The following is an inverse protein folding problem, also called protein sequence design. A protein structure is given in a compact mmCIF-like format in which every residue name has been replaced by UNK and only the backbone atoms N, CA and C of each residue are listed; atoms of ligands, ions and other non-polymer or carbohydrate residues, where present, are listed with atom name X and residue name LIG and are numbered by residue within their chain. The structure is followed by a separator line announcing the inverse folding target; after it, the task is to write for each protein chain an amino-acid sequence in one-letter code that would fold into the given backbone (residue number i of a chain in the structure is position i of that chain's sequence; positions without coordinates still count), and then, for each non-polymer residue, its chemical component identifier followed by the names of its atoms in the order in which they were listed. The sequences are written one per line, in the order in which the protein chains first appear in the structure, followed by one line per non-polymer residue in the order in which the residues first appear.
data_IF_514963864509
#
_entry.id   IF_514963864509
#
_cell.length_a   1.000
_cell.length_b   1.000
_cell.length_c   1.000
_cell.angle_alpha   90.00
_cell.angle_beta   90.00
_cell.angle_gamma   90.00
#
_symmetry.space_group_name_H-M   'P 1'
#
loop_
_entity.id
_entity.type
_entity.pdbx_description
1 polymer ?
#
# COMPACT_ATOMS: atom_id res chain seq x y z
N UNK A 1 13.91 2.12 -17.78
CA UNK A 1 13.84 1.77 -16.73
C UNK A 1 14.05 0.09 -17.10
N UNK A 2 15.00 -0.83 -16.24
CA UNK A 2 15.34 -2.01 -16.88
C UNK A 2 15.32 -3.20 -16.30
N UNK A 3 14.88 -2.80 -14.78
CA UNK A 3 14.63 -4.24 -13.85
C UNK A 3 13.22 -3.97 -13.36
N UNK A 4 12.25 -4.83 -12.86
CA UNK A 4 11.42 -4.44 -12.10
C UNK A 4 11.16 -5.80 -10.77
N UNK A 5 11.09 -5.61 -9.37
CA UNK A 5 11.38 -5.98 -8.07
C UNK A 5 10.12 -6.45 -7.86
N UNK A 6 9.99 -7.46 -7.12
CA UNK A 6 9.31 -8.17 -6.15
C UNK A 6 9.84 -8.58 -4.83
N UNK A 7 10.04 -7.80 -3.96
CA UNK A 7 10.60 -8.44 -2.35
C UNK A 7 9.64 -9.15 -1.45
N UNK A 8 9.52 -10.31 -1.06
CA UNK A 8 8.68 -10.94 -0.34
C UNK A 8 9.81 -11.08 1.04
N UNK A 9 8.91 -9.88 1.72
CA UNK A 9 9.95 -10.60 3.39
C UNK A 9 8.24 -11.28 4.33
N UNK A 10 7.80 -12.26 3.90
CA UNK A 10 7.14 -13.10 4.43
C UNK A 10 5.85 -12.79 4.35
N UNK A 11 5.23 -11.40 4.09
CA UNK A 11 4.13 -10.52 4.52
C UNK A 11 2.90 -11.17 3.48
N UNK A 12 3.56 -12.15 2.45
CA UNK A 12 2.63 -12.49 1.12
C UNK A 12 1.75 -14.51 1.41
N UNK A 13 1.84 -14.25 2.78
CA UNK A 13 1.66 -16.04 3.41
C UNK A 13 2.81 -16.58 3.67
N UNK A 14 3.82 -16.22 3.84
CA UNK A 14 4.92 -17.04 4.19
C UNK A 14 5.75 -16.85 2.56
N UNK A 15 6.72 -17.89 2.51
CA UNK A 15 7.10 -17.92 0.90
C UNK A 15 7.22 -18.89 0.23
N UNK A 16 6.81 -19.59 0.22
CA UNK A 16 6.23 -21.34 -0.45
C UNK A 16 4.56 -21.38 -0.70
N UNK A 17 3.83 -20.19 -0.78
CA UNK A 17 1.99 -20.42 -0.77
C UNK A 17 1.78 -20.34 -1.99
N UNK A 18 0.47 -20.93 -2.60
CA UNK A 18 -0.38 -20.69 -3.83
C UNK A 18 -0.42 -19.35 -4.06
N UNK A 19 -0.67 -19.04 -3.18
CA UNK A 19 -1.20 -17.20 -3.45
C UNK A 19 0.26 -16.42 -3.79
N UNK A 20 1.41 -17.04 -3.00
CA UNK A 20 2.57 -15.99 -3.64
C UNK A 20 3.01 -16.41 -5.18
N UNK A 21 2.91 -17.87 -4.96
CA UNK A 21 3.39 -18.56 -6.42
C UNK A 21 2.67 -17.56 -7.62
N UNK A 22 1.11 -17.06 -7.11
CA UNK A 22 0.64 -16.46 -8.64
C UNK A 22 0.59 -15.19 -8.24
N UNK A 23 1.12 -14.46 -7.07
CA UNK A 23 1.51 -12.97 -7.11
C UNK A 23 2.99 -13.11 -8.06
N UNK A 24 3.78 -13.68 -7.74
CA UNK A 24 4.73 -13.76 -8.58
C UNK A 24 4.70 -13.93 -9.79
N UNK A 25 4.12 -14.78 -10.18
CA UNK A 25 3.50 -15.08 -11.73
C UNK A 25 2.93 -13.72 -12.40
N UNK A 26 2.19 -12.87 -11.35
CA UNK A 26 1.76 -11.51 -12.28
C UNK A 26 2.29 -10.84 -12.13
N UNK A 27 3.88 -10.41 -11.03
CA UNK A 27 4.51 -9.54 -11.31
C UNK A 27 5.58 -10.08 -12.52
N UNK A 28 6.10 -10.96 -12.59
CA UNK A 28 6.18 -11.63 -13.64
C UNK A 28 5.78 -10.95 -15.27
N UNK A 29 4.45 -11.36 -15.15
CA UNK A 29 3.75 -11.15 -16.26
C UNK A 29 3.68 -8.93 -17.03
N UNK A 30 3.24 -8.36 -15.42
CA UNK A 30 4.06 -6.73 -16.04
C UNK A 30 5.00 -6.77 -16.55
N UNK A 31 6.51 -7.83 -15.90
CA UNK A 31 7.79 -7.12 -16.19
C UNK A 31 7.99 -7.37 -17.60
N UNK A 32 7.37 -8.50 -18.43
CA UNK A 32 7.57 -8.85 -19.58
C UNK A 32 6.65 -7.93 -20.26
N UNK A 33 5.24 -7.36 -19.95
CA UNK A 33 4.28 -6.48 -20.69
C UNK A 33 5.47 -5.26 -21.09
N UNK A 34 6.01 -4.71 -19.94
CA UNK A 34 6.59 -3.63 -19.64
C UNK A 34 7.76 -3.42 -20.74
N UNK A 35 8.67 -5.12 -21.26
CA UNK A 35 9.81 -5.27 -21.97
C UNK A 35 11.03 -4.86 -20.99
N UNK A 36 10.79 -5.27 -19.04
CA UNK A 36 12.13 -5.00 -18.43
C UNK A 36 12.49 -6.56 -17.67
N UNK A 37 13.27 -6.61 -16.99
CA UNK A 37 13.86 -8.11 -16.64
C UNK A 37 13.18 -8.19 -15.43
N UNK A 38 12.68 -9.17 -14.66
CA UNK A 38 11.99 -9.48 -13.77
C UNK A 38 13.04 -10.10 -12.34
N UNK A 39 12.82 -9.41 -11.37
CA UNK A 39 13.85 -10.00 -10.38
C UNK A 39 12.63 -9.93 -8.66
N UNK A 40 12.91 -11.37 -8.67
CA UNK A 40 12.34 -11.63 -6.98
C UNK A 40 13.02 -12.06 -6.33
N UNK A 41 12.94 -11.13 -4.71
CA UNK A 41 13.57 -11.42 -3.52
C UNK A 41 12.85 -11.84 -2.50
N UNK A 42 13.07 -12.86 -1.94
CA UNK A 42 12.75 -13.68 -0.99
C UNK A 42 13.70 -13.48 0.41
N UNK A 43 13.37 -12.94 1.52
CA UNK A 43 14.04 -12.82 2.51
C UNK A 43 13.17 -13.22 3.71
N UNK A 44 13.55 -13.60 4.97
CA UNK A 44 12.71 -13.95 6.22
C UNK A 44 12.98 -12.79 7.00
N UNK A 45 14.42 -11.55 6.88
CA UNK A 45 14.30 -11.21 7.98
C UNK A 45 13.45 -10.03 8.73
N UNK A 46 12.22 -9.85 8.18
CA UNK A 46 10.88 -9.60 8.61
C UNK A 46 10.16 -10.31 9.75
N UNK A 47 10.45 -11.45 9.62
CA UNK A 47 9.69 -12.47 9.69
C UNK A 47 10.69 -13.10 11.13
N UNK A 48 11.82 -13.33 10.78
CA UNK A 48 12.99 -13.80 11.67
C UNK A 48 13.90 -13.12 12.49
N UNK A 49 14.34 -12.20 12.23
CA UNK A 49 15.22 -10.98 12.80
C UNK A 49 14.36 -9.51 13.55
N UNK A 50 13.81 -9.35 13.06
CA UNK A 50 12.93 -7.83 12.99
C UNK A 50 11.89 -7.83 14.22
N UNK A 51 10.71 -8.80 14.25
CA UNK A 51 9.85 -9.27 14.62
C UNK A 51 8.92 -7.39 14.85
N UNK A 52 9.33 -6.62 14.15
CA UNK A 52 8.63 -5.44 14.20
C UNK A 52 6.96 -5.02 12.85
N UNK A 53 6.90 -3.81 13.80
CA UNK A 53 5.44 -3.53 12.84
C UNK A 53 6.33 -2.58 11.45
N UNK A 54 5.42 -3.23 10.41
CA UNK A 54 6.61 -2.86 9.12
C UNK A 54 6.01 -1.61 8.65
N UNK A 55 5.36 -0.63 9.10
CA UNK A 55 5.21 0.80 8.55
C UNK A 55 6.31 1.71 8.91
N UNK A 56 7.51 1.44 10.04
CA UNK A 56 8.36 1.64 10.69
C UNK A 56 9.63 1.92 9.78
N UNK A 57 9.22 0.46 9.31
CA UNK A 57 10.89 -0.36 8.84
C UNK A 57 10.89 -0.79 7.18
N UNK A 58 9.40 -0.32 6.85
CA UNK A 58 9.60 -0.40 4.75
C UNK A 58 10.17 -0.14 4.20
N UNK A 59 10.52 1.18 4.87
CA UNK A 59 11.95 1.90 3.43
C UNK A 59 13.44 1.49 3.60
N UNK A 60 13.17 1.45 4.53
CA UNK A 60 14.79 0.49 4.96
C UNK A 60 14.98 -1.07 4.66
N UNK A 61 14.01 -1.51 4.83
CA UNK A 61 14.14 -3.31 4.59
C UNK A 61 14.04 -3.45 2.89
N UNK A 62 13.21 -2.43 2.48
CA UNK A 62 12.96 -2.75 0.88
C UNK A 62 14.14 -2.11 0.57
N UNK A 63 15.37 -1.24 0.78
CA UNK A 63 16.61 -0.46 0.26
C UNK A 63 17.76 -0.99 0.43
N UNK A 64 17.63 -2.09 1.64
CA UNK A 64 18.78 -2.79 2.24
C UNK A 64 18.93 -3.83 1.11
N UNK A 65 17.97 -4.13 0.99
CA UNK A 65 18.07 -5.39 -0.56
C UNK A 65 18.39 -5.09 -1.74
N UNK A 66 18.07 -3.97 -2.11
CA UNK A 66 18.50 -3.36 -3.22
C UNK A 66 20.54 -2.70 -3.18
N UNK A 67 20.78 -2.41 -1.86
CA UNK A 67 21.88 -2.19 -1.20
C UNK A 67 23.03 -3.91 -1.65
N UNK A 68 21.86 -4.90 -1.27
CA UNK A 68 22.91 -6.04 -1.19
C UNK A 68 22.89 -6.62 -2.29
N UNK A 69 22.46 -6.12 -3.96
CA UNK A 69 22.45 -6.36 -4.77
C UNK A 69 23.10 -4.74 -5.96
N UNK A 70 23.92 -3.93 -4.96
CA UNK A 70 24.41 -2.50 -5.57
C UNK A 70 25.32 -3.12 -6.96
N UNK A 71 25.90 -3.67 -7.17
CA UNK A 71 26.93 -4.50 -8.45
C UNK A 71 25.82 -4.35 -9.47
N UNK A 72 24.23 -4.94 -9.80
CA UNK A 72 23.77 -4.97 -10.45
C UNK A 72 22.82 -3.57 -10.65
N UNK A 73 22.44 -2.48 -9.30
CA UNK A 73 22.02 -1.52 -9.81
C UNK A 73 22.47 -0.15 -9.19
N UNK A 74 22.70 0.76 -10.43
CA UNK A 74 23.29 1.68 -10.21
C UNK A 74 22.32 3.06 -9.82
N UNK A 75 21.05 2.41 -9.81
CA UNK A 75 19.90 3.53 -9.38
C UNK A 75 18.51 2.94 -9.53
N UNK A 76 17.73 3.45 -8.22
CA UNK A 76 16.48 2.69 -7.70
C UNK A 76 15.86 3.39 -7.41
N UNK A 77 14.76 3.51 -8.18
CA UNK A 77 13.40 4.51 -7.85
C UNK A 77 12.08 3.72 -6.86
N UNK A 78 12.49 4.16 -5.57
CA UNK A 78 11.33 3.70 -4.47
C UNK A 78 10.37 4.69 -4.80
N UNK A 79 8.92 4.24 -4.70
CA UNK A 79 7.73 4.57 -5.02
C UNK A 79 7.22 5.00 -3.52
N UNK A 80 7.10 6.51 -3.57
CA UNK A 80 6.88 7.43 -2.11
C UNK A 80 5.45 6.69 -2.19
N UNK A 81 5.51 6.76 -0.78
CA UNK A 81 3.51 6.50 -0.10
C UNK A 81 2.89 7.88 -0.46
N UNK A 82 3.44 9.21 0.18
CA UNK A 82 3.02 10.35 0.21
C UNK A 82 3.60 11.22 -0.70
N UNK A 83 2.79 12.45 -0.66
CA UNK A 83 3.44 13.89 -1.63
C UNK A 83 4.69 14.52 -0.51
N UNK A 84 5.12 15.27 -1.56
CA UNK A 84 6.38 16.40 -0.55
C UNK A 84 5.73 17.26 0.77
N UNK A 85 4.42 18.01 0.54
CA UNK A 85 3.88 18.22 1.42
C UNK A 85 3.43 17.67 2.63
N UNK A 86 3.41 16.16 2.85
CA UNK A 86 3.35 15.33 3.65
C UNK A 86 4.16 15.01 4.47
N UNK A 87 5.12 15.75 4.70
CA UNK A 87 6.58 15.18 4.71
C UNK A 87 6.53 15.66 6.38
N UNK A 88 6.75 14.35 6.98
CA UNK A 88 6.58 14.36 8.65
C UNK A 88 7.27 12.86 9.10
N UNK A 89 8.56 13.88 9.95
CA UNK A 89 9.39 12.61 10.69
C UNK A 89 8.55 11.63 11.66
N UNK A 90 8.02 10.75 11.52
CA UNK A 90 6.76 10.10 11.92
C UNK A 90 7.94 8.61 12.66
N UNK A 91 7.70 8.50 13.81
CA UNK A 91 8.04 6.82 14.60
C UNK A 91 7.25 5.84 14.14
N UNK A 92 5.82 6.07 13.75
CA UNK A 92 5.09 5.11 13.56
C UNK A 92 4.87 4.41 11.60
N UNK A 93 5.29 5.72 11.32
CA UNK A 93 5.38 4.93 9.64
C UNK A 93 6.42 5.93 8.84
N UNK A 94 7.31 5.26 8.67
CA UNK A 94 8.69 5.58 7.97
C UNK A 94 8.50 6.11 6.25
N UNK A 95 7.42 5.59 5.65
CA UNK A 95 7.03 6.31 4.60
C UNK A 95 6.74 7.99 4.17
N UNK A 96 6.08 8.12 5.59
CA UNK A 96 6.22 10.33 5.24
C UNK A 96 7.76 10.77 5.11
N UNK A 97 8.80 10.12 5.56
CA UNK A 97 10.04 11.06 5.45
C UNK A 97 11.07 10.02 4.29
N UNK A 98 10.16 9.08 3.57
CA UNK A 98 11.37 8.26 2.65
C UNK A 98 12.64 9.49 1.60
N UNK A 99 11.91 10.47 1.37
CA UNK A 99 12.76 11.16 1.02
C UNK A 99 14.41 11.56 1.22
N UNK A 100 14.52 11.53 2.79
CA UNK A 100 15.52 11.24 3.53
C UNK A 100 15.74 10.20 3.21
N UNK A 101 15.33 9.46 3.81
CA UNK A 101 16.09 7.55 3.69
C UNK A 101 16.43 7.57 2.49
N UNK A 102 15.71 7.46 1.35
CA UNK A 102 16.68 7.60 0.28
C UNK A 102 18.02 8.32 -0.27
N UNK A 103 18.02 9.49 0.24
CA UNK A 103 19.17 9.80 -0.16
C UNK A 103 20.36 9.71 1.08
N UNK A 104 20.10 8.87 2.24
CA UNK A 104 21.29 8.68 3.47
C UNK A 104 21.54 7.11 2.94
N UNK A 105 21.00 6.17 2.11
CA UNK A 105 21.18 5.09 1.98
C UNK A 105 21.79 4.85 0.63
N UNK A 106 21.89 5.97 0.07
CA UNK A 106 22.48 5.97 -1.49
C UNK A 106 24.38 6.00 -0.86
N UNK A 107 25.11 4.98 -1.77
CA UNK A 107 26.17 4.85 -1.92
C UNK A 107 27.17 5.73 -3.08
N UNK A 108 28.34 5.49 -2.86
CA UNK A 108 29.20 5.86 -4.03
C UNK A 108 28.73 5.29 -5.61
N UNK A 109 27.96 3.89 -5.82
CA UNK A 109 27.88 3.04 -6.78
C UNK A 109 26.35 3.03 -6.84
N UNK A 110 25.41 3.26 -6.22
CA UNK A 110 24.08 3.21 -6.07
C UNK A 110 23.43 4.73 -5.65
N UNK A 111 22.33 5.00 -6.04
CA UNK A 111 21.48 6.10 -5.78
C UNK A 111 19.94 5.77 -6.03
N UNK A 112 18.98 6.39 -4.53
CA UNK A 112 18.24 6.08 -4.36
C UNK A 112 17.42 6.99 -4.97
N UNK A 113 15.95 7.11 -5.53
CA UNK A 113 15.33 8.37 -5.76
C UNK A 113 13.92 7.67 -4.82
N UNK A 114 13.12 8.72 -4.35
CA UNK A 114 11.83 8.50 -3.41
C UNK A 114 11.12 9.40 -4.73
N UNK A 115 9.97 8.62 -5.60
CA UNK A 115 9.39 8.54 -7.09
C UNK A 115 8.04 8.82 -6.84
N UNK A 116 7.30 9.95 -6.99
CA UNK A 116 6.07 10.09 -7.18
C UNK A 116 5.54 10.97 -6.30
N UNK A 117 6.53 11.92 -5.30
CA UNK A 117 5.79 12.59 -4.57
C UNK A 117 5.64 13.87 -4.57
N UNK A 118 5.23 14.18 -6.21
CA UNK A 118 4.67 15.24 -6.89
C UNK A 118 2.94 15.06 -7.09
N UNK A 119 2.79 13.67 -6.98
CA UNK A 119 1.38 13.23 -7.37
C UNK A 119 0.68 12.81 -5.71
N UNK A 120 -0.55 12.94 -5.72
CA UNK A 120 -1.00 12.43 -4.65
C UNK A 120 -1.96 10.74 -4.96
N UNK A 121 -1.72 9.99 -3.97
CA UNK A 121 -2.51 8.69 -4.15
C UNK A 121 -3.66 8.75 -4.90
N UNK A 122 -4.41 9.38 -5.54
CA UNK A 122 -5.91 9.18 -6.33
C UNK A 122 -5.17 9.77 -7.77
N UNK A 123 -4.18 10.64 -7.54
CA UNK A 123 -3.76 11.24 -8.83
C UNK A 123 -2.60 9.82 -9.21
N UNK A 124 -1.71 9.38 -8.76
CA UNK A 124 -1.38 7.94 -9.34
C UNK A 124 -2.07 7.29 -9.57
N UNK A 125 -3.45 6.63 -8.58
CA UNK A 125 -3.83 5.45 -9.53
C UNK A 125 -4.82 6.04 -10.61
N UNK A 126 -4.88 7.41 -11.00
CA UNK A 126 -5.99 7.86 -12.48
C UNK A 126 -4.25 7.96 -13.30
N UNK A 127 -3.02 7.62 -12.77
CA UNK A 127 -1.83 7.42 -13.79
C UNK A 127 -2.21 6.30 -14.27
N UNK A 128 -1.98 5.25 -13.30
CA UNK A 128 -1.44 3.57 -13.28
C UNK A 128 -2.82 3.52 -14.05
N UNK A 129 -4.02 3.90 -14.00
CA UNK A 129 -5.07 3.42 -14.82
C UNK A 129 -5.24 3.72 -16.51
N UNK A 130 -4.44 4.25 -16.52
CA UNK A 130 -4.21 4.63 -17.77
C UNK A 130 -3.38 3.33 -18.73
N UNK A 131 -2.48 2.81 -18.24
CA UNK A 131 -2.08 0.96 -18.60
C UNK A 131 -2.83 0.06 -18.80
N UNK A 132 -3.45 -0.87 -19.63
CA UNK A 132 -4.33 -1.81 -20.04
C UNK A 132 -3.65 -2.94 -19.32
N UNK A 133 -2.28 -3.37 -18.93
CA UNK A 133 -1.62 -4.30 -18.19
C UNK A 133 -2.42 -4.43 -16.99
N UNK A 134 -2.36 -2.84 -16.22
CA UNK A 134 -2.39 -3.20 -15.03
C UNK A 134 -4.33 -3.82 -14.48
N UNK A 135 -5.23 -3.75 -15.41
CA UNK A 135 -6.77 -3.73 -15.38
C UNK A 135 -6.47 -5.73 -14.67
N UNK A 136 -5.54 -6.21 -15.15
CA UNK A 136 -5.65 -7.86 -15.06
C UNK A 136 -4.38 -8.22 -14.17
N UNK A 137 -3.32 -7.16 -13.61
CA UNK A 137 -2.41 -8.06 -12.87
C UNK A 137 -1.84 -6.90 -11.30
N UNK A 138 -3.18 -5.97 -11.28
CA UNK A 138 -2.92 -4.80 -10.27
C UNK A 138 -3.38 -6.09 -9.23
N UNK A 139 -2.14 -5.48 -8.03
CA UNK A 139 -2.32 -6.29 -6.54
C UNK A 139 -1.81 -5.06 -5.30
N UNK A 140 -2.99 -5.28 -4.71
CA UNK A 140 -2.96 -4.18 -3.71
C UNK A 140 -2.74 -5.11 -2.50
N UNK A 141 -3.35 -5.90 -2.40
CA UNK A 141 -4.02 -6.69 -1.12
C UNK A 141 -2.68 -7.32 -0.30
N UNK A 142 -2.42 -7.27 1.08
CA UNK A 142 -1.99 -8.15 1.80
C UNK A 142 -2.18 -9.42 2.38
N UNK A 143 -3.77 -9.52 2.44
CA UNK A 143 -4.39 -11.06 2.03
C UNK A 143 -4.90 -11.25 1.04
N UNK A 144 -4.12 -11.78 0.53
CA UNK A 144 -4.19 -12.00 -1.42
C UNK A 144 -4.85 -13.39 -1.55
N UNK A 145 -5.75 -13.48 -1.84
CA UNK A 145 -6.50 -14.86 -2.14
C UNK A 145 -5.69 -15.99 -2.76
N UNK A 146 -5.80 -17.07 -2.42
CA UNK A 146 -4.96 -18.38 -3.00
C UNK A 146 -4.94 -17.95 -4.52
N UNK A 147 -5.68 -17.72 -5.69
CA UNK A 147 -5.78 -17.20 -7.16
C UNK A 147 -4.48 -15.87 -6.95
N UNK A 148 -3.76 -15.29 -6.06
CA UNK A 148 -3.45 -14.32 -6.37
C UNK A 148 -4.25 -12.76 -6.44
N UNK A 149 -5.49 -13.61 -6.45
CA UNK A 149 -6.46 -11.82 -6.37
C UNK A 149 -6.24 -11.00 -5.14
N UNK A 150 -6.85 -9.82 -5.50
CA UNK A 150 -7.16 -9.39 -4.25
C UNK A 150 -8.56 -9.42 -3.33
N UNK A 151 -8.68 -9.08 -1.91
CA UNK A 151 -9.32 -10.07 -0.88
C UNK A 151 -10.75 -8.93 -0.95
N UNK A 152 -10.30 -7.54 -2.07
CA UNK A 152 -11.66 -7.09 -1.78
C UNK A 152 -12.62 -6.23 -0.52
N UNK A 153 -11.86 -6.54 0.30
CA UNK A 153 -12.60 -6.20 1.53
C UNK A 153 -11.79 -6.07 2.55
N UNK A 154 -10.55 -5.83 2.06
CA UNK A 154 -9.40 -5.06 3.51
C UNK A 154 -9.13 -4.29 2.95
N UNK A 155 -7.84 -2.92 4.08
CA UNK A 155 -8.39 -1.43 3.89
C UNK A 155 -8.23 -0.47 2.57
N UNK A 156 -6.91 -1.89 2.11
CA UNK A 156 -6.34 -1.45 1.05
C UNK A 156 -6.92 -1.69 -0.64
N UNK A 157 -7.51 -2.61 -0.34
CA UNK A 157 -8.46 -3.00 -1.95
C UNK A 157 -9.94 -2.20 -1.76
N UNK A 158 -10.38 -2.07 -0.25
CA UNK A 158 -11.71 -0.69 -0.21
C UNK A 158 -11.63 0.20 -0.35
N UNK A 159 -9.95 0.97 0.03
CA UNK A 159 -9.46 2.21 -0.61
C UNK A 159 -8.99 2.18 -2.26
N UNK A 160 -8.76 1.24 -2.22
CA UNK A 160 -8.32 1.25 -4.14
C UNK A 160 -9.82 1.51 -5.08
N UNK A 161 -10.56 0.42 -4.82
CA UNK A 161 -11.90 0.18 -5.36
C UNK A 161 -12.77 1.76 -5.59
N UNK A 162 -12.84 2.16 -4.42
CA UNK A 162 -13.24 3.92 -4.27
C UNK A 162 -12.71 4.65 -4.89
N UNK A 163 -11.21 4.78 -4.73
CA UNK A 163 -10.76 5.35 -6.03
C UNK A 163 -10.98 5.68 -7.47
N UNK A 164 -10.70 4.32 -8.06
CA UNK A 164 -11.15 3.70 -9.19
C UNK A 164 -12.48 3.99 -9.49
N UNK A 165 -13.04 3.91 -8.23
CA UNK A 165 -14.92 4.52 -8.32
C UNK A 165 -14.94 5.87 -8.79
N UNK A 166 -14.03 6.50 -8.29
CA UNK A 166 -14.34 8.32 -8.10
C UNK A 166 -13.53 8.83 -9.33
N UNK A 167 -12.59 7.89 -10.26
CA UNK A 167 -12.39 8.36 -11.11
C UNK A 167 -13.25 7.55 -12.13
N UNK A 168 -14.26 6.74 -12.46
CA UNK A 168 -14.98 5.92 -13.51
C UNK A 168 -14.20 5.06 -13.83
N UNK A 169 -13.06 4.47 -13.75
CA UNK A 169 -12.10 3.26 -14.05
C UNK A 169 -12.33 1.80 -13.14
N UNK A 170 -12.53 2.19 -12.34
CA UNK A 170 -13.33 0.50 -11.61
C UNK A 170 -13.78 -0.74 -12.82
N UNK A 171 -14.44 -0.65 -13.13
CA UNK A 171 -15.21 -1.16 -13.95
C UNK A 171 -13.64 -1.81 -14.94
N UNK A 172 -13.01 -1.26 -15.25
CA UNK A 172 -11.74 -1.51 -15.82
C UNK A 172 -11.22 -2.98 -15.56
N UNK A 173 -11.06 -3.04 -13.92
CA UNK A 173 -10.44 -3.71 -13.09
C UNK A 173 -11.47 -4.86 -12.72
N UNK A 174 -12.36 -5.29 -13.03
CA UNK A 174 -13.22 -6.36 -12.81
C UNK A 174 -12.26 -7.78 -12.91
N UNK A 175 -11.64 -8.13 -13.61
CA UNK A 175 -10.62 -9.10 -13.44
C UNK A 175 -9.44 -9.47 -12.36
N UNK A 176 -9.52 -8.13 -11.37
CA UNK A 176 -8.75 -8.44 -10.04
C UNK A 176 -9.07 -7.83 -8.78
N UNK A 177 -10.61 -7.56 -9.30
CA UNK A 177 -11.55 -7.18 -8.11
C UNK A 177 -12.98 -7.73 -8.33
N UNK A 178 -13.85 -7.80 -7.31
CA UNK A 178 -15.06 -7.70 -7.35
C UNK A 178 -16.10 -6.85 -7.61
N UNK A 179 -16.10 -6.78 -8.27
CA UNK A 179 -17.05 -4.91 -8.44
C UNK A 179 -18.43 -4.84 -8.81
N UNK A 180 -19.05 -6.10 -8.70
CA UNK A 180 -20.56 -6.07 -8.25
C UNK A 180 -20.85 -6.24 -6.84
N UNK A 181 -19.70 -6.74 -5.88
CA UNK A 181 -19.52 -6.63 -4.61
C UNK A 181 -19.68 -5.57 -4.05
N UNK A 182 -18.83 -4.64 -4.50
CA UNK A 182 -18.39 -3.58 -4.31
C UNK A 182 -19.25 -2.54 -4.30
N UNK A 183 -20.20 -2.51 -5.44
CA UNK A 183 -20.83 -1.84 -5.87
C UNK A 183 -22.63 -2.23 -4.84
N UNK A 184 -22.67 -3.35 -4.46
CA UNK A 184 -23.67 -4.24 -4.02
C UNK A 184 -24.09 -3.80 -2.38
N UNK A 185 -22.21 -3.78 -2.06
CA UNK A 185 -22.28 -3.33 -0.55
C UNK A 185 -21.62 -1.90 0.20
N UNK A 186 -22.36 -0.63 -0.52
CA UNK A 186 -21.75 0.25 -0.37
C UNK A 186 -21.48 0.55 1.03
N UNK A 187 -22.69 0.34 2.16
CA UNK A 187 -22.61 0.39 3.69
C UNK A 187 -21.01 -0.33 4.16
N UNK A 188 -20.39 -1.00 3.71
CA UNK A 188 -19.61 -1.69 4.23
C UNK A 188 -17.85 -0.78 3.82
N UNK A 189 -17.74 -0.50 2.64
CA UNK A 189 -16.72 -0.31 1.77
C UNK A 189 -16.97 1.39 2.06
N UNK A 190 -17.91 2.09 1.92
CA UNK A 190 -17.85 3.49 1.81
C UNK A 190 -18.01 4.12 3.27
N UNK A 191 -18.77 3.03 4.17
CA UNK A 191 -18.76 3.41 5.58
C UNK A 191 -17.45 3.16 6.38
N UNK A 192 -16.35 2.37 5.79
CA UNK A 192 -14.86 2.57 6.17
C UNK A 192 -14.37 3.84 5.65
N UNK A 193 -14.47 3.65 4.28
CA UNK A 193 -13.88 5.38 3.71
C UNK A 193 -14.24 6.79 4.67
N UNK A 194 -15.62 6.87 5.09
CA UNK A 194 -15.83 7.98 5.49
C UNK A 194 -15.41 8.47 7.04
N UNK A 195 -15.16 6.49 7.65
CA UNK A 195 -15.12 6.81 9.52
C UNK A 195 -13.38 7.09 8.88
N UNK A 196 -13.01 6.98 8.02
CA UNK A 196 -11.53 6.92 8.11
C UNK A 196 -10.83 8.47 7.59
N UNK A 197 -11.65 8.89 6.19
CA UNK A 197 -11.58 10.10 6.09
C UNK A 197 -11.29 11.06 7.36
N UNK A 198 -11.22 11.22 8.03
CA UNK A 198 -11.29 11.95 9.49
C UNK A 198 -9.66 11.57 9.86
N UNK A 199 -9.26 10.73 9.44
CA UNK A 199 -7.62 10.54 10.01
C UNK A 199 -6.57 9.97 8.85
N UNK A 200 -6.98 9.83 8.39
CA UNK A 200 -6.19 9.33 6.78
C UNK A 200 -6.68 9.83 5.58
N UNK A 201 -5.26 10.51 4.91
CA UNK A 201 -5.55 11.22 3.47
C UNK A 201 -5.60 11.00 2.93
N UNK A 202 -5.26 9.52 2.52
CA UNK A 202 -5.89 8.81 1.49
C UNK A 202 -7.54 8.44 1.11
N UNK A 203 -8.38 8.01 2.73
CA UNK A 203 -9.75 8.26 2.72
C UNK A 203 -9.94 9.86 2.62
N UNK A 204 -8.99 10.47 2.89
CA UNK A 204 -9.84 12.38 2.54
C UNK A 204 -9.95 12.43 1.39
N UNK A 205 -9.06 12.47 0.72
CA UNK A 205 -8.92 12.17 -0.67
C UNK A 205 -10.19 12.12 -1.72
N UNK A 206 -10.74 10.53 -1.41
CA UNK A 206 -11.54 9.90 -2.10
C UNK A 206 -12.68 10.34 -1.59
N UNK A 207 -13.25 11.23 -0.63
CA UNK A 207 -14.24 11.33 0.12
C UNK A 207 -15.00 13.12 -0.99
N UNK A 208 -13.67 13.77 -0.89
CA UNK A 208 -13.30 14.77 -1.68
C UNK A 208 -14.21 14.65 -2.60
N UNK A 209 -13.12 13.95 -3.45
CA UNK A 209 -13.25 13.46 -5.37
C UNK A 209 -14.91 13.00 -5.28
N UNK A 210 -15.26 11.96 -4.71
CA UNK A 210 -16.74 11.82 -4.03
C UNK A 210 -17.58 12.53 -4.56
N UNK A 211 -17.06 13.46 -3.57
CA UNK A 211 -18.55 14.60 -3.46
C UNK A 211 -18.49 15.87 -4.88
N UNK A 212 -17.08 16.29 -4.96
CA UNK A 212 -16.90 17.26 -6.28
C UNK A 212 -17.35 16.44 -7.09
N UNK A 213 -17.48 15.11 -7.76
CA UNK A 213 -18.22 14.62 -8.60
C UNK A 213 -20.12 14.68 -8.82
N UNK A 214 -20.72 15.12 -8.05
CA UNK A 214 -22.02 15.55 -7.17
C UNK A 214 -22.58 14.19 -6.51
N UNK A 215 -21.77 13.19 -6.04
CA UNK A 215 -22.40 12.16 -5.12
C UNK A 215 -22.99 12.06 -3.82
N UNK A 216 -24.12 12.05 -3.28
CA UNK A 216 -24.15 11.83 -2.05
C UNK A 216 -24.25 10.32 -1.52
N UNK A 217 -23.75 10.12 -0.67
CA UNK A 217 -24.04 9.09 0.52
C UNK A 217 -24.97 8.81 0.84
N UNK A 218 -25.62 7.36 0.72
CA UNK A 218 -26.86 6.73 1.30
C UNK A 218 -27.09 7.19 2.51
N UNK A 219 -28.01 7.12 3.51
CA UNK A 219 -27.96 7.46 4.54
C UNK A 219 -27.42 6.03 5.39
N UNK A 220 -27.50 4.77 4.57
CA UNK A 220 -26.65 3.20 5.57
C UNK A 220 -25.36 3.45 5.31
N UNK A 221 -24.81 4.65 4.91
CA UNK A 221 -22.91 4.50 4.61
C UNK A 221 -22.55 5.53 6.08
N UNK A 222 -23.70 6.28 6.27
CA UNK A 222 -23.44 7.33 7.67
C UNK A 222 -23.77 5.85 8.82
N UNK A 223 -25.16 5.33 8.88
CA UNK A 223 -26.14 4.28 9.65
C UNK A 223 -23.85 3.59 10.24
N UNK A 224 -23.87 2.89 8.70
CA UNK A 224 -22.73 2.10 9.13
C UNK A 224 -20.77 2.56 9.47
N UNK A 225 -20.65 4.04 8.79
CA UNK A 225 -19.88 4.59 9.59
C UNK A 225 -20.18 4.79 11.02
N UNK A 226 -21.10 4.97 11.95
CA UNK A 226 -21.33 5.23 12.92
C UNK A 226 -21.02 3.92 13.34
N UNK A 227 -21.80 3.16 13.13
CA UNK A 227 -21.77 1.58 13.54
C UNK A 227 -20.05 1.38 13.80
N UNK A 228 -19.02 1.25 12.59
CA UNK A 228 -17.70 0.48 12.75
C UNK A 228 -17.00 2.04 13.79
N UNK A 229 -17.41 3.05 14.04
CA UNK A 229 -17.17 3.83 14.96
C UNK A 229 -17.39 3.21 16.35
N UNK A 230 -18.59 2.87 16.87
CA UNK A 230 -18.59 2.46 18.03
C UNK A 230 -18.34 1.09 18.49
N UNK A 231 -18.27 0.27 17.64
CA UNK A 231 -17.52 -1.21 17.44
C UNK A 231 -15.94 -0.90 17.47
N UNK A 232 -15.04 0.05 17.25
CA UNK A 232 -14.09 0.32 17.51
C UNK A 232 -14.21 1.09 18.82
N UNK A 233 -14.88 0.83 20.09
CA UNK A 233 -15.20 1.83 21.05
C UNK A 233 -14.95 2.65 21.05
N UNK A 234 -15.01 3.77 22.37
CA UNK A 234 -14.31 5.09 22.11
C UNK A 234 -12.48 4.55 22.70
N UNK A 235 -12.22 3.56 21.62
CA UNK A 235 -10.71 3.19 22.15
C UNK A 235 -10.06 4.03 21.06
N UNK A 236 -9.16 4.75 21.63
CA UNK A 236 -7.40 5.16 21.49
C UNK A 236 -6.83 4.23 21.46
N UNK A 237 -7.41 2.68 21.23
CA UNK A 237 -6.43 1.63 21.74
C UNK A 237 -6.48 1.14 20.43
N UNK A 238 -5.70 1.54 19.14
CA UNK A 238 -5.20 0.72 18.43
C UNK A 238 -3.82 -0.18 18.89
N UNK A 239 -4.11 -1.63 19.15
CA UNK A 239 -3.72 -2.46 19.05
C UNK A 239 -1.97 -2.42 18.49
N UNK A 240 -2.08 -2.01 17.67
CA UNK A 240 -0.96 -1.62 16.41
C UNK A 240 0.32 -0.36 16.87
N UNK A 241 -0.86 0.62 17.35
CA UNK A 241 -0.01 1.72 18.24
C UNK A 241 0.50 1.45 19.78
N UNK A 242 -0.09 0.55 20.21
CA UNK A 242 -0.19 0.27 21.62
C UNK A 242 0.62 -0.54 21.39
N UNK A 243 1.41 -1.65 20.63
CA UNK A 243 2.62 -2.37 20.20
C UNK A 243 3.80 -1.34 19.94
N UNK A 244 3.43 -0.92 19.42
CA UNK A 244 4.69 0.83 18.80
C UNK A 244 4.59 1.39 19.99
N UNK A 245 3.90 2.20 20.90
CA UNK A 245 4.15 2.94 21.85
C UNK A 245 4.83 1.80 23.21
N UNK A 246 4.60 0.21 23.26
CA UNK A 246 5.33 -0.34 24.20
C UNK A 246 6.47 -0.86 23.36
N UNK A 247 6.70 -1.22 22.16
CA UNK A 247 8.30 -0.84 21.70
C UNK A 247 8.84 0.22 21.77
N UNK A 248 8.45 1.33 21.88
CA UNK A 248 9.01 2.64 21.75
C UNK A 248 9.75 3.15 23.80
N UNK A 249 8.30 2.72 24.24
CA UNK A 249 8.50 2.66 25.95
C UNK A 249 9.98 1.62 26.38
N UNK A 250 10.17 0.45 25.84
CA UNK A 250 11.02 -0.55 26.05
C UNK A 250 12.57 -0.08 25.27
N UNK A 251 12.35 0.81 24.28
CA UNK A 251 13.42 1.09 23.45
C UNK A 251 13.99 2.48 24.79
N UNK A 252 13.12 3.28 25.63
CA UNK A 252 13.92 4.10 26.16
C UNK A 252 14.13 3.79 27.59
N UNK A 253 13.72 2.17 27.89
CA UNK A 253 14.25 1.97 29.30
C UNK A 253 16.16 1.20 29.45
N UNK A 254 16.44 1.32 28.11
CA UNK A 254 17.92 1.06 27.57
C UNK A 254 18.40 1.91 27.22
N UNK A 255 18.19 3.21 27.79
CA UNK A 255 19.13 4.14 27.98
C UNK A 255 19.84 4.74 29.60
#
# INVERSE_FOLDING_TARGET
MTHGICCNIGIYHGFNSKAQHNLEKKCENVAKEAGIHYLNIKSNVCVELYEQAHAPIVPFVFMSMILSMQKLFKVYYFSSAFTVNEFEMSETDAAYFDILTTQYLGTENLTFYSSGMEASRLEKVRYISAFPFTYKNLSVCLDVKENGDNCGKCAKCTRTMAELYVLRKLELYKDVFDVEEFLRNPAYHWGYILLKSRSDAFCKEIVEKYRKNGQKFPVSVYLACIQKWIKRGFTTDNKQRKKVENIIAAGRSLK
#
